data_IF_491293856891
#
_entry.id   IF_491293856891
#
_cell.length_a   1.000
_cell.length_b   1.000
_cell.length_c   1.000
_cell.angle_alpha   90.00
_cell.angle_beta   90.00
_cell.angle_gamma   90.00
#
_symmetry.space_group_name_H-M   'P 1'
#
loop_
_entity.id
_entity.type
_entity.pdbx_description
1 polymer ?
#
# COMPACT_ATOMS: atom_id res chain seq x y z
N UNK A 1 -4.60 13.86 -39.11
CA UNK A 1 -5.68 14.76 -37.46
C UNK A 1 -3.88 15.17 -36.59
N UNK A 2 -4.27 16.09 -36.00
CA UNK A 2 -2.68 16.80 -35.20
C UNK A 2 -2.77 16.43 -33.96
N UNK A 3 -2.17 15.26 -33.53
CA UNK A 3 -1.78 14.94 -32.30
C UNK A 3 -0.68 16.09 -31.83
N UNK A 4 0.12 16.46 -32.59
CA UNK A 4 0.79 17.76 -32.34
C UNK A 4 0.72 18.66 -31.74
N UNK A 5 -0.25 19.20 -31.86
CA UNK A 5 -0.99 20.25 -31.49
C UNK A 5 -1.91 20.38 -30.21
N UNK A 6 -2.29 19.41 -30.13
CA UNK A 6 -2.81 19.13 -28.20
C UNK A 6 -1.41 19.01 -27.46
N UNK A 7 -0.42 18.33 -27.70
CA UNK A 7 1.03 18.19 -26.67
C UNK A 7 1.50 19.72 -26.91
N UNK A 8 1.43 20.45 -27.66
CA UNK A 8 2.11 21.84 -27.80
C UNK A 8 1.38 22.72 -26.69
N UNK A 9 -0.03 21.92 -26.94
CA UNK A 9 -0.86 23.46 -26.05
C UNK A 9 -0.87 22.62 -24.33
N UNK A 10 -0.65 21.77 -24.14
CA UNK A 10 -0.38 21.10 -23.07
C UNK A 10 1.18 21.46 -22.33
N UNK A 11 2.03 21.32 -22.99
CA UNK A 11 3.46 22.09 -23.05
C UNK A 11 3.81 23.31 -22.54
N UNK A 12 2.82 24.35 -23.01
CA UNK A 12 2.35 25.63 -23.30
C UNK A 12 1.78 26.23 -22.28
N UNK A 13 0.90 25.34 -21.79
CA UNK A 13 0.02 25.88 -20.18
C UNK A 13 0.38 24.74 -19.21
N UNK A 14 1.73 23.79 -18.89
CA UNK A 14 2.51 23.64 -18.33
C UNK A 14 2.17 23.69 -16.86
N UNK A 15 2.05 25.04 -16.88
CA UNK A 15 2.36 25.93 -15.48
C UNK A 15 0.45 26.18 -14.93
N UNK A 16 0.19 26.01 -15.94
CA UNK A 16 -1.72 25.79 -15.26
C UNK A 16 -2.10 24.49 -15.06
N UNK A 17 -1.70 23.52 -15.35
CA UNK A 17 -1.92 22.30 -15.77
C UNK A 17 -1.13 22.02 -14.34
N UNK A 18 0.12 22.33 -13.79
CA UNK A 18 1.12 22.27 -12.42
C UNK A 18 0.20 22.24 -11.46
N UNK A 19 -0.06 23.84 -11.48
CA UNK A 19 -0.68 24.70 -10.45
C UNK A 19 -2.06 23.88 -10.54
N UNK A 20 -2.60 23.68 -11.01
CA UNK A 20 -4.00 22.74 -10.91
C UNK A 20 -3.86 21.48 -10.37
N UNK A 21 -2.96 20.79 -10.62
CA UNK A 21 -2.75 19.37 -9.81
C UNK A 21 -1.89 19.69 -8.16
N UNK A 22 -1.75 20.83 -8.19
CA UNK A 22 -0.96 21.19 -7.11
C UNK A 22 -2.02 21.59 -5.93
N UNK A 23 -2.89 22.14 -6.51
CA UNK A 23 -3.91 22.94 -5.40
C UNK A 23 -5.27 21.81 -5.41
N UNK A 24 -4.88 21.04 -6.10
CA UNK A 24 -5.84 19.44 -6.25
C UNK A 24 -5.15 18.67 -5.11
N UNK A 25 -3.90 18.13 -5.51
CA UNK A 25 -3.05 17.07 -4.92
C UNK A 25 -3.26 17.66 -3.18
N UNK A 26 -2.21 19.06 -3.07
CA UNK A 26 -1.86 19.17 -1.83
C UNK A 26 -2.87 19.31 -0.08
N UNK A 27 -4.20 19.52 -0.81
CA UNK A 27 -5.24 19.26 0.72
C UNK A 27 -5.52 17.92 0.52
N UNK A 28 -5.08 16.71 -0.41
CA UNK A 28 -5.72 15.38 0.01
C UNK A 28 -4.29 15.12 0.28
N UNK A 29 -2.85 15.23 0.01
CA UNK A 29 -1.84 14.55 0.73
C UNK A 29 -1.91 15.02 1.98
N UNK A 30 -2.01 16.09 1.86
CA UNK A 30 -2.21 16.92 3.95
C UNK A 30 -2.78 16.00 4.22
N UNK A 31 -4.20 15.73 4.20
CA UNK A 31 -5.49 15.26 4.63
C UNK A 31 -4.84 13.34 5.03
N UNK A 32 -4.30 12.44 3.68
CA UNK A 32 -3.70 11.83 4.21
C UNK A 32 -2.55 11.48 4.88
N UNK A 33 -1.50 12.39 4.93
CA UNK A 33 -0.61 12.55 6.01
C UNK A 33 -0.64 12.36 7.66
N UNK A 34 -2.20 13.35 7.79
CA UNK A 34 -2.75 13.43 9.47
C UNK A 34 -3.12 12.27 9.67
N UNK A 35 -4.15 11.45 8.68
CA UNK A 35 -4.71 10.45 8.79
C UNK A 35 -3.65 9.35 8.78
N UNK A 36 -2.61 9.22 8.32
CA UNK A 36 -0.80 8.55 8.27
C UNK A 36 -0.28 8.01 9.49
N UNK A 37 -0.11 9.40 9.98
CA UNK A 37 0.58 10.19 11.11
C UNK A 37 -0.04 8.91 12.16
N UNK A 38 -1.30 8.98 12.44
CA UNK A 38 -2.15 8.70 13.52
C UNK A 38 -2.25 6.99 13.68
N UNK A 39 -2.47 6.29 12.43
CA UNK A 39 -3.10 5.06 12.22
C UNK A 39 -1.70 4.17 12.12
N UNK A 40 -0.53 4.49 10.98
CA UNK A 40 0.48 3.89 10.58
C UNK A 40 1.34 4.02 11.98
N UNK A 41 1.26 4.78 13.26
CA UNK A 41 2.46 4.73 13.97
C UNK A 41 2.92 3.56 14.65
N UNK A 42 4.12 2.85 14.77
CA UNK A 42 4.10 1.95 15.55
C UNK A 42 3.86 1.87 17.08
N UNK A 43 2.50 0.52 17.53
CA UNK A 43 2.12 0.59 18.66
C UNK A 43 3.22 0.91 20.30
N UNK A 44 3.01 2.04 20.04
CA UNK A 44 3.85 2.62 21.09
C UNK A 44 4.26 2.30 22.71
N UNK A 45 3.24 1.85 23.12
CA UNK A 45 2.91 1.57 24.59
C UNK A 45 2.78 -0.25 24.83
N UNK A 46 3.47 -0.53 26.25
CA UNK A 46 3.62 -1.89 26.09
C UNK A 46 2.22 -2.68 26.68
N UNK A 47 1.05 -2.18 26.77
CA UNK A 47 -0.24 -2.52 27.43
C UNK A 47 -0.54 -2.82 26.17
N UNK A 48 -0.72 -2.07 24.67
CA UNK A 48 -1.21 -2.49 23.49
C UNK A 48 -0.89 -3.46 22.63
N UNK A 49 0.25 -3.83 22.97
CA UNK A 49 1.43 -5.31 22.73
C UNK A 49 0.53 -6.33 23.47
N UNK A 50 0.49 -6.39 24.67
CA UNK A 50 0.11 -7.02 25.83
C UNK A 50 -1.33 -7.46 24.97
N UNK A 51 -2.59 -6.66 24.80
CA UNK A 51 -3.65 -6.67 24.07
C UNK A 51 -3.58 -7.51 22.53
N UNK A 52 -2.83 -6.98 22.10
CA UNK A 52 -2.73 -7.53 20.48
C UNK A 52 -1.99 -9.40 20.85
N UNK A 53 -1.38 -9.78 21.81
CA UNK A 53 -1.19 -10.64 22.24
C UNK A 53 -2.80 -11.56 22.14
N UNK A 54 -3.18 -10.97 23.42
CA UNK A 54 -4.34 -11.78 23.86
C UNK A 54 -5.08 -11.60 22.58
N UNK A 55 -5.51 -10.82 22.14
CA UNK A 55 -6.61 -10.91 21.03
C UNK A 55 -5.91 -12.21 19.70
N UNK A 56 -5.00 -12.58 19.42
CA UNK A 56 -4.23 -13.52 18.37
C UNK A 56 -4.78 -14.85 19.32
N UNK A 57 -4.07 -14.78 20.48
CA UNK A 57 -4.94 -16.20 21.61
C UNK A 57 -6.13 -16.56 21.47
N UNK A 58 -7.44 -15.23 21.55
CA UNK A 58 -8.63 -15.63 21.60
C UNK A 58 -8.98 -15.92 20.09
N UNK A 59 -8.28 -15.68 18.75
CA UNK A 59 -8.52 -16.12 17.62
C UNK A 59 -8.28 -17.43 17.39
N UNK A 60 -6.96 -17.75 18.00
CA UNK A 60 -5.96 -19.14 17.43
C UNK A 60 -7.22 -20.13 18.66
N UNK A 61 -7.96 -20.03 19.61
CA UNK A 61 -8.69 -20.92 20.54
C UNK A 61 -9.62 -20.62 19.72
N UNK A 62 -10.38 -20.05 19.55
CA UNK A 62 -11.87 -19.97 17.82
C UNK A 62 -11.64 -21.06 16.78
N UNK A 63 -10.33 -20.83 16.38
CA UNK A 63 -9.98 -21.77 15.04
C UNK A 63 -9.92 -23.30 15.44
N UNK A 64 -9.15 -23.80 16.87
CA UNK A 64 -9.43 -25.15 17.26
C UNK A 64 -10.79 -25.50 17.68
N UNK A 65 -11.30 -24.97 18.28
CA UNK A 65 -12.78 -24.77 18.95
C UNK A 65 -13.58 -24.72 17.53
N UNK A 66 -13.50 -24.91 16.40
CA UNK A 66 -14.60 -24.90 15.17
C UNK A 66 -15.13 -24.03 15.18
N UNK A 67 -14.96 -22.84 16.07
CA UNK A 67 -15.78 -21.33 15.82
C UNK A 67 -15.97 -20.42 14.73
N UNK A 68 -15.27 -21.02 14.07
CA UNK A 68 -15.10 -20.30 12.21
C UNK A 68 -15.96 -20.68 11.84
N UNK A 69 -17.14 -22.03 12.20
CA UNK A 69 -18.66 -22.59 11.20
C UNK A 69 -19.94 -21.27 11.94
N UNK A 70 -20.20 -20.36 12.96
CA UNK A 70 -20.60 -19.27 12.97
C UNK A 70 -20.44 -17.96 12.92
N UNK A 71 -19.51 -17.72 12.13
CA UNK A 71 -19.13 -16.45 11.52
C UNK A 71 -20.01 -16.24 10.18
N UNK A 72 -20.54 -15.11 10.41
CA UNK A 72 -21.59 -14.72 9.23
C UNK A 72 -20.26 -14.75 7.64
N UNK A 73 -21.17 -14.68 6.69
CA UNK A 73 -20.19 -14.30 5.37
C UNK A 73 -19.50 -12.80 4.91
N UNK A 74 -20.37 -11.74 5.38
CA UNK A 74 -20.07 -10.41 5.97
C UNK A 74 -18.70 -10.50 6.38
N UNK A 75 -18.50 -11.13 8.00
CA UNK A 75 -17.45 -10.92 8.78
C UNK A 75 -16.21 -11.51 8.30
N UNK A 76 -16.59 -13.03 7.74
CA UNK A 76 -15.33 -13.80 7.18
C UNK A 76 -14.68 -12.76 6.03
N UNK A 77 -15.64 -12.05 4.88
CA UNK A 77 -15.25 -11.38 4.11
C UNK A 77 -14.33 -10.26 4.89
N UNK A 78 -14.74 -9.65 5.33
CA UNK A 78 -14.05 -8.24 6.32
C UNK A 78 -12.66 -8.74 6.80
N UNK A 79 -13.11 -9.79 7.47
CA UNK A 79 -11.32 -10.28 8.37
C UNK A 79 -10.41 -10.55 7.27
N UNK A 80 -10.73 -11.38 6.28
CA UNK A 80 -10.13 -11.72 5.00
C UNK A 80 -9.57 -10.75 4.49
N UNK A 81 -9.94 -9.53 4.14
CA UNK A 81 -9.25 -8.38 3.75
C UNK A 81 -8.45 -7.75 4.45
N UNK A 82 -8.60 -7.66 5.83
CA UNK A 82 -7.75 -7.23 6.76
C UNK A 82 -6.62 -8.34 6.69
N UNK A 83 -6.85 -9.31 6.92
CA UNK A 83 -5.57 -10.71 6.65
C UNK A 83 -4.50 -10.10 5.24
N UNK A 84 -5.44 -10.21 4.38
CA UNK A 84 -4.69 -9.33 2.66
C UNK A 84 -4.12 -8.34 3.04
N UNK A 85 -4.42 -7.76 3.83
CA UNK A 85 -3.81 -6.14 3.54
C UNK A 85 -2.76 -6.44 4.82
N UNK A 86 -2.45 -7.54 5.86
CA UNK A 86 -1.26 -7.43 6.56
C UNK A 86 -0.58 -8.28 5.65
N UNK A 87 -0.46 -9.51 4.92
CA UNK A 87 0.07 -9.71 3.75
C UNK A 87 0.85 -8.50 2.49
N UNK A 88 0.08 -7.88 2.46
CA UNK A 88 0.31 -6.93 1.66
C UNK A 88 1.58 -6.65 2.13
N UNK A 89 1.56 -5.74 3.45
CA UNK A 89 2.65 -4.82 4.44
C UNK A 89 3.77 -5.86 4.26
N UNK A 90 3.28 -7.27 4.61
CA UNK A 90 4.74 -8.51 4.47
C UNK A 90 5.52 -7.91 3.31
N UNK A 91 5.20 -8.02 2.43
CA UNK A 91 5.68 -7.83 1.10
C UNK A 91 6.12 -6.82 0.60
N UNK A 92 5.59 -5.71 0.89
CA UNK A 92 6.49 -4.26 0.62
C UNK A 92 7.41 -4.17 2.10
N UNK A 93 7.58 -5.30 3.01
CA UNK A 93 8.82 -4.87 3.95
C UNK A 93 9.67 -5.73 3.32
N UNK A 94 9.78 -6.80 2.44
CA UNK A 94 10.77 -7.37 1.65
C UNK A 94 10.90 -7.15 0.75
N UNK A 95 10.36 -5.89 -0.03
CA UNK A 95 10.50 -5.18 -1.56
C UNK A 95 11.52 -3.83 -0.64
N UNK A 96 11.00 -3.61 0.37
CA UNK A 96 11.86 -2.33 1.47
C UNK A 96 13.42 -3.32 1.54
N UNK A 97 13.41 -4.16 2.18
CA UNK A 97 14.68 -5.10 2.18
C UNK A 97 15.66 -5.60 1.28
N UNK A 98 14.72 -6.03 0.10
CA UNK A 98 15.60 -6.53 -1.36
C UNK A 98 16.16 -5.43 -1.95
N UNK A 99 15.34 -4.01 -1.79
CA UNK A 99 15.75 -2.47 -2.34
C UNK A 99 15.48 -2.72 -3.46
N UNK A 100 14.90 -3.55 -4.14
CA UNK A 100 14.19 -4.20 -5.30
C UNK A 100 12.59 -4.07 -5.34
N UNK A 101 12.15 -3.13 -6.72
CA UNK A 101 10.53 -3.95 -6.54
C UNK A 101 10.01 -4.51 -7.30
N UNK A 102 11.51 -4.93 -8.31
CA UNK A 102 11.10 -6.28 -9.77
C UNK A 102 12.10 -7.10 -9.81
N UNK A 103 12.59 -8.37 -9.48
CA UNK A 103 13.38 -9.09 -10.14
C UNK A 103 14.73 -9.21 -8.81
N UNK A 104 14.91 -10.19 -9.48
CA UNK A 104 16.73 -10.02 -9.39
C UNK A 104 16.99 -10.27 -10.45
N UNK A 105 18.46 -9.14 -10.27
CA UNK A 105 19.20 -8.81 -11.24
C UNK A 105 20.10 -10.01 -11.23
N UNK A 106 19.94 -10.44 -12.29
CA UNK A 106 20.82 -12.11 -12.71
C UNK A 106 21.71 -11.36 -14.07
N UNK A 107 22.78 -11.71 -14.26
CA UNK A 107 23.61 -11.23 -15.09
C UNK A 107 23.16 -12.17 -16.26
N UNK A 108 21.94 -12.21 -17.20
CA UNK A 108 21.96 -13.03 -18.69
C UNK A 108 20.34 -13.03 -18.68
N UNK A 109 19.54 -12.68 -18.13
CA UNK A 109 18.31 -12.56 -18.55
C UNK A 109 17.24 -11.54 -18.66
N UNK A 110 17.99 -10.25 -18.81
CA UNK A 110 17.20 -8.89 -19.18
C UNK A 110 17.97 -8.89 -20.58
N UNK A 111 17.14 -9.71 -21.33
CA UNK A 111 16.66 -9.69 -22.97
C UNK A 111 15.42 -8.76 -23.35
N UNK A 112 15.58 -7.66 -22.42
CA UNK A 112 14.45 -6.55 -23.07
C UNK A 112 15.80 -5.04 -22.71
N UNK A 113 16.15 -5.06 -23.98
CA UNK A 113 16.94 -3.90 -24.61
C UNK A 113 16.69 -2.64 -24.50
N UNK A 114 16.96 -1.45 -23.11
CA UNK A 114 16.30 0.15 -22.94
C UNK A 114 15.27 0.28 -22.37
N UNK A 115 15.00 0.19 -21.36
CA UNK A 115 14.41 0.79 -20.10
C UNK A 115 15.06 0.32 -18.95
N UNK A 116 16.62 1.04 -18.88
CA UNK A 116 17.08 2.05 -17.48
C UNK A 116 18.25 2.47 -17.47
N UNK A 117 18.64 3.40 -19.04
CA UNK A 117 19.72 4.27 -18.95
C UNK A 117 19.05 5.94 -19.09
N UNK A 118 18.60 6.91 -17.71
CA UNK A 118 18.79 7.65 -17.47
C UNK A 118 18.73 7.42 -16.21
#
# INVERSE_FOLDING_TARGET
MSKSGALTRLVNNREKIFNTVMTFTRPRAARMWEVARVEMMPPLSAGEIAAAKKSMGVIWHKMWTAGYKNLTVKEAAINSIVCAEIAVWFFLGEMIGRRHIIGYNIPGTTHFPGMFEL
#
